data_IF_921335587984
#
_entry.id   IF_921335587984
#
_cell.length_a   1.000
_cell.length_b   1.000
_cell.length_c   1.000
_cell.angle_alpha   90.00
_cell.angle_beta   90.00
_cell.angle_gamma   90.00
#
_symmetry.space_group_name_H-M   'P 1'
#
loop_
_entity.id
_entity.type
_entity.pdbx_description
1 polymer ?
#
# COMPACT_ATOMS: atom_id res chain seq x y z
N UNK A 1 -3.20 -6.30 23.29
CA UNK A 1 -4.02 -4.43 22.63
C UNK A 1 -3.04 -4.15 21.99
N UNK A 2 -3.00 -4.13 20.72
CA UNK A 2 -2.29 -3.57 20.01
C UNK A 2 -2.53 -2.11 20.07
N UNK A 3 -3.39 -2.05 19.65
CA UNK A 3 -4.04 -0.39 19.69
C UNK A 3 -3.63 0.72 20.60
N UNK A 4 -2.13 0.79 21.42
CA UNK A 4 -1.20 1.57 21.92
C UNK A 4 0.09 1.91 21.22
N UNK A 5 0.40 0.68 20.62
CA UNK A 5 1.35 0.82 19.57
C UNK A 5 1.67 1.61 18.82
N UNK A 6 0.51 2.42 18.40
CA UNK A 6 0.63 2.88 16.69
C UNK A 6 0.74 4.55 17.31
N UNK A 7 0.99 4.63 18.80
CA UNK A 7 1.44 5.89 19.60
C UNK A 7 2.77 5.85 19.92
N UNK A 8 3.53 4.69 19.42
CA UNK A 8 4.86 4.14 19.79
C UNK A 8 5.67 5.23 19.00
N UNK A 9 7.22 5.48 20.25
CA UNK A 9 7.92 6.36 19.57
C UNK A 9 8.52 5.72 18.23
N UNK A 10 8.97 5.05 18.29
CA UNK A 10 9.76 3.87 17.01
C UNK A 10 8.78 3.69 15.91
N UNK A 11 9.05 4.85 14.69
CA UNK A 11 8.33 4.47 13.38
C UNK A 11 7.89 2.93 12.97
N UNK A 12 9.37 2.06 12.90
CA UNK A 12 9.33 0.63 12.51
C UNK A 12 7.89 -0.08 13.83
N UNK A 13 7.66 0.57 14.80
CA UNK A 13 7.02 -0.80 15.86
C UNK A 13 4.96 -0.16 15.18
N UNK A 14 5.16 1.37 14.87
CA UNK A 14 4.26 2.13 14.14
C UNK A 14 3.60 1.20 13.21
N UNK A 15 4.28 0.80 12.44
CA UNK A 15 4.31 0.58 10.60
C UNK A 15 3.75 -0.97 11.14
N UNK A 16 4.58 -2.00 12.30
CA UNK A 16 3.91 -3.29 12.55
C UNK A 16 2.70 -3.41 12.92
N UNK A 17 2.26 -2.30 14.18
CA UNK A 17 1.28 -1.81 14.84
C UNK A 17 -0.34 -1.98 13.39
N UNK A 18 0.19 -1.13 12.88
CA UNK A 18 -0.85 -0.98 11.43
C UNK A 18 -0.95 -2.13 10.76
N UNK A 19 -0.25 -3.18 10.64
CA UNK A 19 -0.02 -4.41 9.79
C UNK A 19 -0.50 -5.32 10.78
N UNK A 20 -0.52 -5.26 11.85
CA UNK A 20 -1.02 -6.64 12.98
C UNK A 20 -2.55 -6.19 12.94
N UNK A 21 -3.00 -4.89 12.97
CA UNK A 21 -4.18 -4.40 13.16
C UNK A 21 -5.06 -4.53 12.04
N UNK A 22 -4.67 -4.35 10.99
CA UNK A 22 -5.42 -4.57 9.29
C UNK A 22 -5.87 -5.66 9.50
N UNK A 23 -5.19 -6.89 10.18
CA UNK A 23 -5.38 -8.10 9.70
C UNK A 23 -6.26 -9.03 10.13
N UNK A 24 -6.72 -8.06 11.93
CA UNK A 24 -7.39 -8.37 12.71
C UNK A 24 -9.01 -7.97 12.26
N UNK A 25 -9.82 -8.87 13.62
CA UNK A 25 -10.91 -8.39 13.56
C UNK A 25 -11.25 -7.12 13.82
N UNK A 26 -11.55 -6.48 12.98
CA UNK A 26 -12.42 -5.17 13.31
C UNK A 26 -14.10 -4.80 13.09
N UNK A 27 -14.80 -5.94 14.22
CA UNK A 27 -15.75 -5.80 14.69
C UNK A 27 -16.94 -4.46 15.54
N UNK A 28 -16.12 -3.92 15.82
CA UNK A 28 -16.58 -2.90 16.73
C UNK A 28 -16.09 -1.53 15.59
N UNK A 29 -15.65 -1.19 14.61
CA UNK A 29 -14.61 -0.08 13.99
C UNK A 29 -13.85 0.76 14.60
N UNK A 30 -13.46 -0.01 15.69
CA UNK A 30 -12.32 0.89 16.74
C UNK A 30 -11.06 0.65 15.87
N UNK A 31 -10.99 -0.36 15.45
CA UNK A 31 -9.16 -0.32 14.20
C UNK A 31 -9.36 0.74 13.32
N UNK A 32 -10.73 1.31 12.66
CA UNK A 32 -10.65 2.13 11.93
C UNK A 32 -10.47 3.69 12.06
N UNK A 33 -11.20 3.88 13.05
CA UNK A 33 -11.03 5.15 14.13
C UNK A 33 -9.81 5.36 14.55
N UNK A 34 -8.98 4.29 14.98
CA UNK A 34 -7.39 4.87 15.68
C UNK A 34 -6.69 5.10 14.16
N UNK A 35 -6.92 4.44 13.13
CA UNK A 35 -6.40 4.71 12.34
C UNK A 35 -5.97 6.32 11.70
N UNK A 36 -7.63 6.63 11.62
CA UNK A 36 -8.11 7.97 11.33
C UNK A 36 -7.63 8.82 11.98
N UNK A 37 -6.98 8.60 13.29
CA UNK A 37 -6.87 9.49 14.46
C UNK A 37 -5.15 9.50 14.32
N UNK A 38 -4.66 8.77 14.08
CA UNK A 38 -3.38 8.27 13.97
C UNK A 38 -2.54 8.86 12.57
N UNK A 39 -3.48 8.90 11.35
CA UNK A 39 -2.91 9.42 10.39
C UNK A 39 -3.49 10.55 10.66
N UNK A 40 -4.19 11.43 11.20
CA UNK A 40 -4.06 12.67 11.51
C UNK A 40 -3.13 13.76 11.94
N UNK A 41 -2.21 13.05 12.61
CA UNK A 41 -1.24 13.53 13.74
C UNK A 41 0.16 13.06 13.25
N UNK A 42 0.27 11.88 12.83
CA UNK A 42 1.80 11.20 11.77
C UNK A 42 2.40 12.42 10.92
N UNK A 43 3.91 12.41 10.85
CA UNK A 43 4.55 13.42 10.28
C UNK A 43 5.41 12.11 9.47
N UNK A 44 5.60 11.04 9.65
CA UNK A 44 6.52 10.66 9.06
C UNK A 44 5.97 9.80 7.82
N UNK A 45 6.43 9.49 6.64
CA UNK A 45 5.93 9.36 5.26
C UNK A 45 5.71 7.62 5.38
N UNK A 46 6.59 7.37 6.21
CA UNK A 46 6.22 5.52 6.16
C UNK A 46 5.36 5.21 6.84
N UNK A 47 5.37 5.12 8.03
CA UNK A 47 3.51 4.98 9.05
C UNK A 47 2.36 5.63 8.04
N UNK A 48 2.75 6.93 7.50
CA UNK A 48 1.81 7.21 6.80
C UNK A 48 1.03 6.27 5.81
N UNK A 49 1.89 5.99 5.04
CA UNK A 49 2.01 4.88 3.94
C UNK A 49 1.18 3.68 4.38
N UNK A 50 2.22 3.29 5.61
CA UNK A 50 1.63 1.74 6.16
C UNK A 50 0.00 1.80 6.88
N UNK A 51 -0.41 3.07 7.63
CA UNK A 51 -2.01 3.10 7.98
C UNK A 51 -2.78 3.73 6.50
N UNK A 52 -2.56 3.90 5.02
CA UNK A 52 -3.35 4.06 4.55
C UNK A 52 -3.51 2.24 3.63
N UNK A 53 -1.69 2.08 3.35
CA UNK A 53 -2.52 0.46 3.08
C UNK A 53 -3.36 -0.47 4.45
N UNK A 54 -3.16 -0.02 5.61
CA UNK A 54 -4.33 -0.86 6.44
C UNK A 54 -5.13 -0.30 6.42
N UNK A 55 -5.78 0.54 5.80
CA UNK A 55 -7.16 1.23 6.41
C UNK A 55 -7.27 0.43 4.61
N UNK A 56 -7.12 0.09 3.67
CA UNK A 56 -7.35 -0.42 2.60
C UNK A 56 -7.71 -1.80 2.39
N UNK A 57 -6.35 -2.44 3.51
CA UNK A 57 -6.65 -3.90 3.65
C UNK A 57 -7.95 -4.40 4.45
N UNK A 58 -8.23 -3.17 5.56
CA UNK A 58 -9.82 -3.18 6.69
C UNK A 58 -10.69 -3.22 5.64
N UNK A 59 -10.87 -2.39 4.68
CA UNK A 59 -11.44 -2.18 3.74
C UNK A 59 -12.07 -2.73 2.61
N UNK A 60 -11.47 -3.49 2.13
CA UNK A 60 -11.16 -5.07 1.43
C UNK A 60 -11.91 -6.00 1.95
N UNK A 61 -11.27 -6.07 3.62
CA UNK A 61 -12.19 -7.34 4.38
C UNK A 61 -13.68 -7.16 5.04
N UNK A 62 -13.22 -5.48 5.16
CA UNK A 62 -15.29 -4.55 5.45
C UNK A 62 -15.53 -3.76 4.61
N UNK A 63 -15.98 -3.89 3.38
CA UNK A 63 -16.17 -3.04 2.49
C UNK A 63 -16.69 -1.76 3.06
N UNK A 64 -16.03 -0.39 2.88
CA UNK A 64 -16.29 1.25 3.84
C UNK A 64 -16.41 2.25 2.58
N UNK A 65 -17.50 2.48 1.72
CA UNK A 65 -17.15 3.72 0.68
C UNK A 65 -16.99 4.96 0.72
N UNK A 66 -16.18 5.51 1.83
CA UNK A 66 -15.86 6.17 2.41
C UNK A 66 -14.61 6.51 2.31
N UNK A 67 -13.99 4.77 3.19
CA UNK A 67 -12.82 4.54 3.22
C UNK A 67 -12.19 4.94 1.44
N UNK A 68 -12.96 3.69 0.65
CA UNK A 68 -12.33 4.26 -0.75
C UNK A 68 -12.72 5.55 -1.56
N UNK A 69 -13.48 6.15 -0.84
CA UNK A 69 -13.25 7.32 -1.62
C UNK A 69 -11.69 7.91 -0.99
N UNK A 70 -11.66 8.07 -0.12
CA UNK A 70 -10.85 8.69 1.16
C UNK A 70 -9.31 8.22 0.54
N UNK A 71 -9.19 7.10 0.33
CA UNK A 71 -8.07 6.86 -0.81
C UNK A 71 -7.70 7.02 -1.75
N UNK A 72 -8.61 7.22 -2.56
CA UNK A 72 -9.29 7.74 -4.14
C UNK A 72 -8.41 9.18 -3.75
N UNK A 73 -8.85 9.93 -3.55
CA UNK A 73 -8.92 11.22 -3.02
C UNK A 73 -7.06 11.38 -2.67
N UNK A 74 -6.20 10.71 -2.15
CA UNK A 74 -4.83 10.62 -1.22
C UNK A 74 -4.02 10.48 -2.36
N UNK A 75 -4.22 9.70 -3.67
CA UNK A 75 -3.01 9.42 -4.22
C UNK A 75 -2.90 10.86 -5.32
N UNK A 76 -4.37 11.36 -5.71
CA UNK A 76 -4.60 12.62 -6.73
C UNK A 76 -3.47 13.78 -5.72
N UNK A 77 -3.88 13.89 -4.38
CA UNK A 77 -3.24 14.76 -3.82
C UNK A 77 -1.60 14.87 -3.38
N UNK A 78 -1.36 16.39 -4.61
CA UNK A 78 -0.10 16.25 -4.86
C UNK A 78 1.14 17.02 -3.61
N UNK A 79 0.11 17.67 -2.42
CA UNK A 79 0.79 17.48 -1.38
C UNK A 79 1.06 16.69 -0.32
N UNK A 80 1.05 15.51 -1.05
CA UNK A 80 1.14 13.96 -0.07
C UNK A 80 2.44 13.75 -0.52
N UNK A 81 2.91 12.84 0.60
CA UNK A 81 4.36 12.51 0.48
C UNK A 81 3.91 11.02 -0.82
N UNK A 82 5.34 11.49 -1.55
CA UNK A 82 5.57 10.44 -2.78
C UNK A 82 4.99 8.86 -1.90
N UNK A 83 5.08 8.37 -0.80
CA UNK A 83 5.58 6.72 -0.42
C UNK A 83 3.56 6.77 0.09
N UNK A 84 3.25 7.60 0.68
CA UNK A 84 1.28 7.95 1.01
C UNK A 84 1.00 7.81 -0.38
N UNK A 85 1.28 8.48 -1.69
CA UNK A 85 0.86 8.87 -2.93
C UNK A 85 0.73 7.71 -3.49
N UNK A 86 1.98 7.08 -3.38
CA UNK A 86 1.88 5.49 -3.68
C UNK A 86 0.83 3.81 -3.09
N UNK A 87 1.26 4.14 -1.65
CA UNK A 87 0.27 3.53 -0.82
C UNK A 87 -0.80 3.33 -1.18
N UNK A 88 -1.80 4.88 -1.64
CA UNK A 88 -2.92 5.28 -1.97
C UNK A 88 -3.33 4.55 -3.37
N UNK A 89 -2.94 4.62 -4.23
CA UNK A 89 -2.43 4.40 -5.77
C UNK A 89 -2.38 2.66 -5.88
N UNK A 90 -1.73 1.92 -4.62
CA UNK A 90 -1.81 0.47 -4.81
C UNK A 90 -3.24 0.35 -3.93
N UNK A 91 -3.77 0.79 -3.41
CA UNK A 91 -4.58 0.73 -1.83
C UNK A 91 -5.89 0.66 -2.67
N UNK A 92 -6.00 1.52 -3.52
CA UNK A 92 -6.87 1.91 -4.22
C UNK A 92 -7.16 0.80 -5.32
N UNK A 93 -6.32 0.32 -6.16
CA UNK A 93 -6.27 -0.67 -7.05
C UNK A 93 -6.76 -2.11 -6.24
N UNK A 94 -6.22 -2.62 -5.47
CA UNK A 94 -7.00 -3.33 -3.96
C UNK A 94 -8.30 -3.49 -3.98
N UNK A 95 -8.79 -2.02 -4.08
CA UNK A 95 -10.56 -2.16 -3.55
C UNK A 95 -11.51 -1.90 -4.84
N UNK A 96 -10.64 -1.70 -6.12
CA UNK A 96 -11.50 -1.53 -7.29
C UNK A 96 -11.53 -2.81 -8.43
N UNK A 97 -12.52 -3.07 -9.09
CA UNK A 97 -12.65 -3.20 -10.57
C UNK A 97 -12.73 -2.75 -11.49
N UNK A 98 -12.66 -1.36 -11.19
CA UNK A 98 -11.98 -0.32 -12.46
C UNK A 98 -11.12 0.22 -13.14
N UNK A 99 -11.18 0.38 -14.51
CA UNK A 99 -9.87 0.01 -14.93
C UNK A 99 -9.13 1.47 -14.59
N UNK A 100 -7.55 1.03 -14.21
CA UNK A 100 -6.52 2.20 -13.95
C UNK A 100 -6.80 3.40 -14.68
N UNK A 101 -7.28 4.70 -14.37
CA UNK A 101 -7.19 5.81 -15.38
C UNK A 101 -5.76 6.14 -15.54
N UNK A 102 -5.07 6.60 -16.86
CA UNK A 102 -3.76 6.82 -17.53
C UNK A 102 -3.10 7.44 -16.67
N UNK A 103 -3.91 8.82 -15.76
CA UNK A 103 -3.06 9.87 -14.83
C UNK A 103 -2.20 9.23 -13.41
N UNK A 104 -3.21 8.06 -13.16
CA UNK A 104 -2.58 6.88 -12.11
C UNK A 104 -1.53 6.25 -12.96
N UNK A 105 -1.22 5.69 -14.11
CA UNK A 105 -0.28 5.16 -14.50
C UNK A 105 1.19 6.10 -14.64
N UNK A 106 0.71 7.16 -15.31
CA UNK A 106 1.78 8.41 -15.11
C UNK A 106 2.10 8.57 -13.76
N UNK A 107 1.50 8.86 -12.63
CA UNK A 107 2.05 9.34 -11.47
C UNK A 107 2.38 7.85 -10.60
N UNK A 108 3.07 6.91 -11.10
CA UNK A 108 3.02 6.01 -10.68
C UNK A 108 3.90 5.71 -11.02
N UNK A 109 4.14 5.71 -12.59
CA UNK A 109 5.77 5.74 -13.01
C UNK A 109 6.82 6.89 -12.68
N UNK A 110 6.33 8.31 -12.36
CA UNK A 110 7.04 8.93 -11.91
C UNK A 110 7.48 8.43 -10.13
N UNK A 111 6.73 8.38 -9.27
CA UNK A 111 7.06 7.95 -8.00
C UNK A 111 7.44 7.17 -7.70
N UNK A 112 6.93 5.84 -8.48
CA UNK A 112 7.75 4.16 -8.09
C UNK A 112 9.20 4.10 -8.33
N UNK A 113 10.29 5.21 -8.17
CA UNK A 113 11.64 4.91 -8.49
C UNK A 113 12.12 3.77 -7.48
N UNK A 114 12.98 3.05 -8.21
CA UNK A 114 13.74 1.69 -7.95
C UNK A 114 14.44 2.60 -6.00
N UNK A 115 14.72 3.39 -6.08
CA UNK A 115 15.59 3.97 -4.27
C UNK A 115 13.99 3.69 -3.58
N UNK A 116 13.01 4.25 -4.08
CA UNK A 116 12.10 4.93 -3.21
C UNK A 116 10.89 3.14 -2.61
N UNK A 117 10.99 2.44 -4.11
CA UNK A 117 10.26 1.39 -4.07
C UNK A 117 11.19 0.60 -2.74
N UNK A 118 12.69 0.24 -2.81
CA UNK A 118 13.54 -0.46 -2.07
C UNK A 118 13.27 0.15 -0.44
N UNK A 119 13.01 1.58 -0.35
CA UNK A 119 12.38 2.43 0.92
C UNK A 119 11.52 1.72 1.38
N UNK A 120 9.98 1.31 0.21
CA UNK A 120 8.88 1.50 0.70
C UNK A 120 8.76 -0.59 1.09
N UNK A 121 10.25 -1.44 0.91
CA UNK A 121 10.03 -2.94 1.36
C UNK A 121 9.97 -2.64 3.05
N UNK A 122 10.18 -1.34 3.99
CA UNK A 122 10.02 -1.68 5.71
C UNK A 122 8.20 -1.94 5.68
N UNK A 123 7.95 -2.20 4.34
CA UNK A 123 6.17 -1.96 4.60
C UNK A 123 6.18 -3.52 4.58
N UNK A 124 5.35 -3.79 5.50
CA UNK A 124 5.42 -5.40 5.91
C UNK A 124 4.35 -5.71 4.25
N UNK A 125 3.39 -5.12 4.00
CA UNK A 125 2.72 -5.62 2.36
C UNK A 125 3.36 -5.74 1.30
N UNK A 126 4.86 -4.77 1.48
CA UNK A 126 5.45 -5.23 0.38
C UNK A 126 6.73 -6.03 0.37
N UNK A 127 7.10 -6.34 1.59
CA UNK A 127 8.12 -6.97 2.21
C UNK A 127 7.43 -8.61 1.58
N UNK A 128 6.23 -8.45 1.62
CA UNK A 128 5.66 -10.00 1.76
C UNK A 128 5.35 -10.09 0.41
N UNK A 129 5.32 -9.63 -0.59
CA UNK A 129 5.17 -9.02 -2.44
C UNK A 129 6.87 -9.81 -2.77
N UNK A 130 7.62 -8.52 -2.64
CA UNK A 130 8.83 -9.07 -3.02
C UNK A 130 9.91 -10.07 -2.69
N UNK A 131 10.87 -10.09 -3.46
CA UNK A 131 11.54 -10.49 -3.61
C UNK A 131 13.23 -10.34 -4.36
N UNK A 132 13.48 -10.67 -5.88
CA UNK A 132 14.41 -10.32 -6.44
C UNK A 132 14.74 -8.67 -6.64
N UNK A 133 13.26 -8.23 -6.89
CA UNK A 133 12.53 -7.05 -7.32
C UNK A 133 11.91 -6.37 -5.98
N UNK A 134 12.60 -5.17 -5.56
CA UNK A 134 11.19 -4.57 -4.84
C UNK A 134 9.86 -4.54 -4.51
N UNK A 135 9.45 -5.19 -3.47
CA UNK A 135 7.60 -5.59 -3.80
C UNK A 135 6.76 -4.13 -4.68
N UNK A 136 6.70 -3.18 -4.42
CA UNK A 136 6.12 -2.40 -4.70
C UNK A 136 6.45 -2.22 -6.61
N UNK A 137 7.62 -2.09 -7.06
CA UNK A 137 7.73 -2.07 -8.55
C UNK A 137 7.28 -3.59 -8.88
N UNK A 138 6.93 -4.73 -8.28
CA UNK A 138 6.08 -5.51 -8.61
C UNK A 138 4.95 -5.52 -8.16
N UNK A 139 4.82 -5.15 -7.85
CA UNK A 139 2.92 -4.54 -7.57
C UNK A 139 2.72 -3.65 -8.77
N UNK A 140 2.83 -2.57 -9.37
CA UNK A 140 3.01 -2.25 -10.07
C UNK A 140 3.03 -2.44 -11.34
N UNK A 141 4.16 -3.58 -11.33
CA UNK A 141 4.06 -4.50 -12.75
C UNK A 141 2.57 -5.44 -12.78
N UNK A 142 2.47 -5.78 -12.19
CA UNK A 142 1.10 -6.78 -11.97
C UNK A 142 0.33 -6.07 -11.90
N UNK A 143 -0.45 -4.95 -11.87
CA UNK A 143 -1.52 -4.19 -11.83
C UNK A 143 -1.97 -3.25 -12.71
N UNK A 144 -0.36 -2.86 -13.02
CA UNK A 144 -0.81 -1.88 -14.22
C UNK A 144 -0.32 -2.17 -15.43
N UNK A 145 0.75 -3.52 -15.64
CA UNK A 145 1.26 -3.38 -16.21
C UNK A 145 1.08 -5.55 -17.32
N UNK A 146 0.34 -5.64 -16.68
CA UNK A 146 -0.11 -7.67 -16.71
C UNK A 146 0.39 -7.89 -17.79
N UNK A 147 0.58 -7.54 -18.67
CA UNK A 147 1.47 -7.89 -20.10
C UNK A 147 2.49 -8.13 -20.18
N UNK A 148 3.18 -7.61 -19.28
CA UNK A 148 4.59 -7.07 -19.53
C UNK A 148 5.37 -8.70 -18.90
N UNK A 149 6.14 -9.58 -19.06
CA UNK A 149 6.53 -10.46 -19.18
C UNK A 149 6.96 -10.50 -17.81
N UNK A 150 6.95 -11.31 -16.54
CA UNK A 150 7.85 -11.61 -15.03
C UNK A 150 9.35 -11.66 -15.85
N UNK A 151 10.33 -10.95 -15.39
CA UNK A 151 11.69 -11.09 -15.12
C UNK A 151 11.98 -12.52 -14.49
N UNK A 152 11.50 -12.93 -13.21
CA UNK A 152 11.50 -14.20 -12.91
C UNK A 152 10.98 -15.70 -13.81
N UNK A 153 10.32 -15.26 -14.82
CA UNK A 153 10.02 -16.06 -15.48
C UNK A 153 10.90 -16.63 -16.46
N UNK A 154 12.05 -16.91 -15.71
CA UNK A 154 13.00 -18.06 -16.53
C UNK A 154 12.37 -19.42 -16.25
N UNK A 155 10.85 -19.76 -17.31
CA UNK A 155 10.30 -21.12 -17.14
C UNK A 155 11.37 -22.21 -17.34
N UNK A 156 11.74 -23.36 -16.69
CA UNK A 156 13.08 -23.82 -18.05
C UNK A 156 12.68 -25.22 -18.48
N UNK A 157 11.41 -24.64 -18.68
CA UNK A 157 10.51 -25.98 -19.39
C UNK A 157 9.77 -25.36 -20.63
N UNK A 158 9.96 -23.56 -20.92
CA UNK A 158 9.68 -23.02 -22.23
C UNK A 158 10.48 -23.69 -23.46
N UNK A 159 9.71 -24.41 -24.44
CA UNK A 159 10.20 -25.76 -25.40
C UNK A 159 10.74 -24.41 -26.52
N UNK A 160 11.92 -24.37 -26.52
CA UNK A 160 12.66 -23.56 -27.29
C UNK A 160 12.60 -24.09 -28.62
N UNK A 161 12.51 -23.53 -29.92
CA UNK A 161 11.90 -23.71 -31.39
C UNK A 161 13.38 -24.73 -31.90
#
# INVERSE_FOLDING_TARGET
MLLPLLEDSDPAMRIDASYALATAADADHRVRDAFATRFAEEQDPMPLAALVLATAETTRAHPHRPATAWIRDLWQEPAQTPEVRLAAAIGWLCLTDEPAPGTLHTAVDVLATEERARTMDALPWMAAVGGNEPGLLRCVRRMLHPDEPDPDSDDPWASQP
#
